data_IF_929556714321
#
_entry.id   IF_929556714321
#
_cell.length_a   1.000
_cell.length_b   1.000
_cell.length_c   1.000
_cell.angle_alpha   90.00
_cell.angle_beta   90.00
_cell.angle_gamma   90.00
#
_symmetry.space_group_name_H-M   'P 1'
#
loop_
_entity.id
_entity.type
_entity.pdbx_description
1 polymer ?
#
# COMPACT_ATOMS: atom_id res chain seq x y z
N UNK A 1 11.61 -1.56 10.01
CA UNK A 1 10.73 -1.23 8.49
C UNK A 1 9.26 -2.18 8.77
N UNK A 2 9.14 -3.20 9.77
CA UNK A 2 8.33 -3.72 9.80
C UNK A 2 5.97 -3.33 9.69
N UNK A 3 6.28 -2.23 10.88
CA UNK A 3 5.49 -1.83 11.75
C UNK A 3 4.66 -0.88 10.86
N UNK A 4 5.42 -0.16 9.75
CA UNK A 4 4.56 1.12 8.62
C UNK A 4 4.02 -0.24 7.58
N UNK A 5 4.69 -0.90 7.11
CA UNK A 5 3.86 -1.75 6.27
C UNK A 5 2.80 -2.83 6.91
N UNK A 6 3.04 -3.20 8.25
CA UNK A 6 1.98 -3.52 8.67
C UNK A 6 0.64 -2.80 8.75
N UNK A 7 0.85 -1.36 9.56
CA UNK A 7 -0.24 -0.59 9.68
C UNK A 7 -0.82 -0.17 8.40
N UNK A 8 -0.32 -0.08 6.87
CA UNK A 8 -0.66 -0.19 5.38
C UNK A 8 -1.38 -1.56 5.35
N UNK A 9 -1.30 -2.54 5.84
CA UNK A 9 -1.84 -3.68 5.57
C UNK A 9 -3.44 -3.69 6.51
N UNK A 10 -3.19 -3.18 7.77
CA UNK A 10 -4.31 -2.91 8.45
C UNK A 10 -5.47 -2.11 7.67
N UNK A 11 -4.40 -1.15 7.00
CA UNK A 11 -5.82 -0.25 6.66
C UNK A 11 -6.28 -0.67 5.39
N UNK A 12 -5.95 -1.49 4.25
CA UNK A 12 -6.41 -2.44 3.27
C UNK A 12 -7.76 -2.11 3.38
N UNK A 13 -8.58 -1.33 2.24
CA UNK A 13 -9.93 -1.51 2.11
C UNK A 13 -10.17 -2.52 2.33
N UNK A 14 -11.67 -2.94 2.53
CA UNK A 14 -12.14 -4.30 2.36
C UNK A 14 -12.40 -4.63 0.84
N UNK A 15 -12.71 -3.49 0.19
CA UNK A 15 -13.36 -4.18 -1.61
C UNK A 15 -11.94 -4.66 -1.85
N UNK A 16 -10.64 -3.73 -1.54
CA UNK A 16 -9.46 -4.79 -2.02
C UNK A 16 -9.13 -5.94 -1.45
N UNK A 17 -9.10 -6.20 -0.04
CA UNK A 17 -8.66 -7.26 0.22
C UNK A 17 -10.09 -8.71 -0.87
N UNK A 18 -11.24 -8.12 -1.02
CA UNK A 18 -12.51 -9.12 -1.33
C UNK A 18 -11.87 -9.55 -3.22
N UNK A 19 -10.82 -8.07 -3.48
CA UNK A 19 -10.27 -8.39 -4.98
C UNK A 19 -9.41 -9.00 -5.34
N UNK A 20 -8.11 -9.18 -4.43
CA UNK A 20 -7.13 -9.32 -4.24
C UNK A 20 -7.50 -11.22 -4.02
N UNK A 21 -8.70 -11.81 -3.39
CA UNK A 21 -9.16 -13.10 -3.04
C UNK A 21 -9.58 -13.07 -4.17
N UNK A 22 -10.35 -12.66 -5.00
CA UNK A 22 -11.44 -13.00 -6.22
C UNK A 22 -10.55 -13.82 -7.13
N UNK A 23 -11.70 -14.75 -7.76
CA UNK A 23 -11.50 -15.74 -8.84
C UNK A 23 -11.30 -14.97 -10.17
N UNK A 24 -11.68 -14.25 -10.21
CA UNK A 24 -11.33 -13.02 -11.39
C UNK A 24 -10.45 -12.35 -11.51
N UNK A 25 -9.45 -12.61 -12.64
CA UNK A 25 -8.65 -12.07 -12.73
C UNK A 25 -8.14 -10.45 -13.09
N UNK A 26 -9.16 -10.17 -13.73
CA UNK A 26 -9.49 -8.65 -13.88
C UNK A 26 -9.50 -7.68 -12.34
N UNK A 27 -10.46 -8.27 -11.51
CA UNK A 27 -10.42 -8.02 -10.60
C UNK A 27 -9.36 -8.23 -9.56
N UNK A 28 -8.21 -9.06 -9.73
CA UNK A 28 -7.39 -9.00 -8.58
C UNK A 28 -6.01 -8.52 -9.23
N UNK A 29 -5.82 -7.64 -10.58
CA UNK A 29 -5.17 -6.92 -11.10
C UNK A 29 -5.47 -5.34 -10.92
N UNK A 30 -6.87 -4.99 -10.68
CA UNK A 30 -7.40 -3.53 -10.24
C UNK A 30 -7.11 -3.75 -8.55
N UNK A 31 -7.11 -4.79 -8.00
CA UNK A 31 -6.60 -4.69 -6.42
C UNK A 31 -5.26 -5.10 -6.40
N UNK A 32 -4.51 -5.21 -7.30
CA UNK A 32 -3.14 -4.97 -7.01
C UNK A 32 -2.13 -3.86 -7.56
N UNK A 33 -2.68 -3.11 -8.47
CA UNK A 33 -2.49 -1.76 -8.95
C UNK A 33 -3.12 -0.39 -8.23
N UNK A 34 -4.25 -1.10 -7.01
CA UNK A 34 -4.14 0.12 -6.42
C UNK A 34 -3.21 -0.08 -4.78
N UNK A 35 -2.97 -1.49 -4.72
CA UNK A 35 -1.87 -2.03 -3.85
C UNK A 35 -0.48 -1.32 -4.22
N UNK A 36 -0.13 -1.56 -5.17
CA UNK A 36 1.17 -0.96 -5.52
C UNK A 36 1.05 0.56 -5.27
N UNK A 37 0.28 1.39 -5.84
CA UNK A 37 -0.01 3.13 -5.50
C UNK A 37 0.27 3.36 -4.44
N UNK A 38 -0.55 2.37 -3.28
CA UNK A 38 -0.37 2.76 -1.85
C UNK A 38 1.09 2.27 -1.21
N UNK A 39 1.80 1.12 -1.46
CA UNK A 39 3.19 1.07 -1.44
C UNK A 39 4.11 1.68 -2.15
N UNK A 40 3.66 2.40 -3.11
CA UNK A 40 4.61 3.55 -3.61
C UNK A 40 4.54 4.87 -2.70
N UNK A 41 3.70 5.29 -2.54
CA UNK A 41 3.16 6.30 -1.78
C UNK A 41 3.91 5.97 -0.19
N UNK A 42 4.00 5.11 0.17
CA UNK A 42 4.12 4.63 1.46
C UNK A 42 5.83 4.86 1.57
N UNK A 43 6.63 4.14 0.55
CA UNK A 43 7.80 4.53 0.32
C UNK A 43 7.99 5.44 -0.06
N UNK A 44 7.74 6.61 -0.81
CA UNK A 44 8.14 8.26 -1.08
C UNK A 44 8.21 8.78 0.31
N UNK A 45 6.73 8.18 0.93
CA UNK A 45 6.49 9.05 2.45
C UNK A 45 7.55 9.00 2.93
N UNK A 46 8.20 7.32 3.33
CA UNK A 46 9.71 7.55 3.68
C UNK A 46 10.72 7.95 3.20
N UNK A 47 11.01 8.41 2.45
CA UNK A 47 11.95 8.65 1.47
C UNK A 47 11.84 10.78 1.82
N UNK A 48 10.80 11.08 1.94
CA UNK A 48 10.42 12.74 2.48
C UNK A 48 10.47 12.98 3.42
N UNK A 49 11.15 11.78 5.12
CA UNK A 49 10.57 11.84 5.81
C UNK A 49 11.97 12.12 6.56
N UNK A 50 13.20 11.88 5.84
CA UNK A 50 14.26 11.64 5.83
C UNK A 50 15.37 13.13 5.83
N UNK A 51 14.86 13.78 4.90
CA UNK A 51 15.11 15.24 5.00
C UNK A 51 15.24 16.43 5.38
N UNK A 52 14.35 16.10 6.57
CA UNK A 52 13.80 17.14 7.48
C UNK A 52 14.06 17.51 8.92
N UNK A 53 15.79 17.33 8.79
CA UNK A 53 16.25 17.68 10.38
C UNK A 53 17.64 17.77 10.35
N UNK A 54 17.72 19.20 9.78
CA UNK A 54 19.29 19.76 9.89
C UNK A 54 18.13 21.39 10.03
N UNK A 55 18.40 22.20 11.10
CA UNK A 55 18.26 23.41 11.21
C UNK A 55 18.48 23.92 12.47
#
# INVERSE_FOLDING_TARGET
MDSQLTALLRRLPDWMRRDIAATDPARRERAEEALHAMLLALIQGTAGSVSGQDG
#
